data_IF_239596871006
#
_entry.id   IF_239596871006
#
_cell.length_a   1.000
_cell.length_b   1.000
_cell.length_c   1.000
_cell.angle_alpha   90.00
_cell.angle_beta   90.00
_cell.angle_gamma   90.00
#
_symmetry.space_group_name_H-M   'P 1'
#
loop_
_entity.id
_entity.type
_entity.pdbx_description
1 polymer ?
#
# COMPACT_ATOMS: atom_id res chain seq x y z
N UNK A 1 15.88 5.97 -17.21
CA UNK A 1 14.96 6.69 -17.09
C UNK A 1 15.37 8.22 -16.64
N UNK A 2 14.81 9.22 -16.94
CA UNK A 2 15.14 10.37 -16.76
C UNK A 2 14.95 10.69 -15.87
N UNK A 3 15.78 11.33 -14.54
CA UNK A 3 16.42 11.58 -13.33
C UNK A 3 14.84 12.69 -12.56
N UNK A 4 14.50 13.53 -13.10
CA UNK A 4 13.55 14.22 -13.53
C UNK A 4 12.00 13.63 -13.45
N UNK A 5 12.06 12.69 -13.92
CA UNK A 5 10.96 11.36 -14.11
C UNK A 5 11.08 10.86 -12.89
N UNK A 6 11.91 10.54 -12.02
CA UNK A 6 11.94 9.54 -10.85
C UNK A 6 11.66 10.66 -10.30
N UNK A 7 12.23 11.41 -9.95
CA UNK A 7 11.50 12.49 -9.06
C UNK A 7 10.42 12.85 -8.65
N UNK A 8 9.68 12.96 -9.77
CA UNK A 8 8.35 13.31 -10.02
C UNK A 8 7.67 11.80 -9.40
N UNK A 9 7.76 10.83 -9.91
CA UNK A 9 6.89 9.55 -9.34
C UNK A 9 7.65 8.81 -7.63
N UNK A 10 8.37 9.48 -7.15
CA UNK A 10 8.99 9.75 -5.52
C UNK A 10 7.72 10.40 -4.87
N UNK A 11 7.03 11.33 -5.40
CA UNK A 11 5.75 12.09 -5.10
C UNK A 11 4.17 12.04 -5.40
N UNK A 12 4.46 10.12 -5.78
CA UNK A 12 3.32 10.03 -6.14
C UNK A 12 2.58 8.50 -5.77
N UNK A 13 1.50 8.50 -4.90
CA UNK A 13 1.14 6.79 -4.62
C UNK A 13 -0.33 6.20 -5.63
N UNK A 14 0.50 4.99 -5.94
CA UNK A 14 -0.28 3.93 -6.94
C UNK A 14 -1.06 3.43 -6.18
N UNK A 15 -2.32 2.62 -6.88
CA UNK A 15 -3.11 1.76 -7.03
C UNK A 15 -2.95 0.65 -7.56
N UNK A 16 -3.14 -0.21 -8.22
CA UNK A 16 -3.23 -1.53 -8.67
C UNK A 16 -4.64 -2.49 -8.71
N UNK A 17 -4.55 -3.02 -9.31
CA UNK A 17 -5.71 -4.18 -9.26
C UNK A 17 -5.05 -5.59 -9.21
N UNK A 18 -5.63 -6.93 -8.41
CA UNK A 18 -5.27 -7.94 -7.98
C UNK A 18 -4.30 -7.83 -6.64
N UNK A 19 -4.45 -9.32 -6.40
CA UNK A 19 -3.43 -9.67 -5.14
C UNK A 19 -1.66 -10.12 -4.79
N UNK A 20 -1.54 -10.11 -6.24
CA UNK A 20 -0.35 -10.28 -6.23
C UNK A 20 0.11 -8.83 -7.18
N UNK A 21 1.66 -8.60 -7.42
CA UNK A 21 2.06 -7.27 -8.03
C UNK A 21 1.93 -7.65 -9.62
N UNK A 22 0.71 -6.60 -9.93
CA UNK A 22 0.48 -6.46 -11.57
C UNK A 22 1.76 -6.24 -12.35
N UNK A 23 1.62 -6.13 -13.66
CA UNK A 23 2.37 -5.62 -14.74
C UNK A 23 2.65 -3.60 -14.96
N UNK A 24 0.64 -3.41 -14.42
CA UNK A 24 0.85 -2.08 -14.51
C UNK A 24 2.05 -1.27 -13.08
N UNK A 25 1.57 -1.98 -11.80
CA UNK A 25 2.21 -1.65 -10.64
C UNK A 25 3.39 -1.84 -11.03
N UNK A 26 4.25 -2.94 -11.43
CA UNK A 26 5.82 -3.36 -11.77
C UNK A 26 6.43 -1.83 -12.88
N UNK A 27 5.76 -1.84 -13.41
CA UNK A 27 5.74 -0.76 -14.45
C UNK A 27 6.12 0.34 -13.32
N UNK A 28 4.91 0.84 -12.92
CA UNK A 28 4.82 2.28 -12.23
C UNK A 28 6.44 2.44 -11.36
N UNK A 29 6.61 0.90 -10.46
CA UNK A 29 7.61 1.68 -9.92
C UNK A 29 8.68 1.24 -10.70
N UNK A 30 8.89 0.25 -11.11
CA UNK A 30 10.71 0.10 -12.07
C UNK A 30 10.62 0.83 -12.84
N UNK A 31 9.69 1.64 -13.96
CA UNK A 31 9.80 2.48 -14.75
C UNK A 31 10.16 4.08 -14.53
N UNK A 32 9.02 4.73 -13.73
CA UNK A 32 8.52 5.39 -13.49
C UNK A 32 8.58 6.35 -11.76
N UNK A 33 9.71 5.13 -10.70
CA UNK A 33 9.85 5.20 -10.02
C UNK A 33 8.56 5.70 -8.81
N UNK A 34 7.71 5.40 -9.28
CA UNK A 34 6.27 5.29 -7.46
C UNK A 34 7.08 4.78 -6.66
N UNK A 35 6.70 5.50 -5.76
CA UNK A 35 7.67 5.67 -4.24
C UNK A 35 6.83 4.91 -3.13
N UNK A 36 5.62 4.74 -3.37
CA UNK A 36 4.36 4.72 -2.72
C UNK A 36 3.33 3.68 -3.32
N UNK A 37 2.63 2.73 -2.50
CA UNK A 37 1.70 1.81 -3.58
C UNK A 37 0.46 2.19 -2.38
N UNK A 38 -0.95 2.17 -2.31
CA UNK A 38 -1.73 1.87 -1.36
C UNK A 38 -2.75 0.58 -2.08
N UNK A 39 -3.39 -0.30 -1.05
CA UNK A 39 -3.72 -1.40 -1.29
C UNK A 39 -5.48 -0.48 -0.50
N UNK A 40 -6.20 -1.49 -1.47
CA UNK A 40 -7.28 -1.17 -1.25
C UNK A 40 -8.20 -2.89 -1.02
N UNK A 41 -9.17 -3.23 -0.75
CA UNK A 41 -9.97 -4.48 -0.48
C UNK A 41 -9.45 -5.26 -1.43
N UNK A 42 -9.60 -5.19 -2.91
CA UNK A 42 -9.16 -5.77 -3.97
C UNK A 42 -7.86 -6.51 -4.20
N UNK A 43 -7.35 -6.03 -3.11
CA UNK A 43 -5.79 -6.47 -3.06
C UNK A 43 -5.53 -7.36 -1.88
N UNK A 44 -6.56 -7.32 -1.14
CA UNK A 44 -6.55 -8.32 0.25
C UNK A 44 -7.18 -9.39 0.08
N UNK A 45 -6.65 -10.51 0.49
CA UNK A 45 -7.53 -11.80 1.00
C UNK A 45 -7.10 -12.34 2.23
N UNK A 46 -5.83 -12.41 2.68
CA UNK A 46 -5.43 -13.07 4.02
C UNK A 46 -3.95 -12.73 4.23
N UNK A 47 -4.29 -12.65 5.42
CA UNK A 47 -2.77 -11.97 6.27
C UNK A 47 -1.25 -12.35 5.14
N UNK A 48 -0.82 -13.84 5.03
CA UNK A 48 -0.02 -14.72 4.46
C UNK A 48 0.14 -13.50 2.96
N UNK A 49 -1.21 -13.26 2.42
CA UNK A 49 -1.40 -13.27 1.04
C UNK A 49 -0.52 -11.92 0.97
N UNK A 50 -1.32 -10.71 2.19
CA UNK A 50 -0.56 -9.16 2.07
C UNK A 50 0.63 -9.02 2.57
N UNK A 51 1.05 -10.04 3.32
CA UNK A 51 2.82 -10.05 3.56
C UNK A 51 3.73 -10.66 2.25
N UNK A 52 3.33 -11.45 1.38
CA UNK A 52 3.64 -11.75 0.40
C UNK A 52 3.55 -10.83 -0.62
N UNK A 53 2.10 -9.93 -0.92
CA UNK A 53 2.70 -9.02 -1.82
C UNK A 53 3.69 -8.21 -1.25
N UNK A 54 3.68 -7.67 -0.14
CA UNK A 54 4.47 -6.37 0.76
C UNK A 54 6.08 -6.89 0.36
N UNK A 55 6.01 -7.96 0.34
CA UNK A 55 7.39 -8.56 -0.13
C UNK A 55 7.64 -8.25 -1.56
N UNK A 56 6.89 -9.11 -2.35
CA UNK A 56 7.20 -8.63 -3.58
C UNK A 56 7.15 -7.32 -4.31
N UNK A 57 6.21 -6.29 -3.79
CA UNK A 57 6.89 -4.86 -4.01
C UNK A 57 8.07 -4.51 -3.76
N UNK A 58 8.19 -4.68 -2.53
CA UNK A 58 9.71 -4.50 -1.71
C UNK A 58 10.63 -4.69 -2.39
N UNK A 59 10.86 -6.00 -3.00
CA UNK A 59 11.85 -6.67 -3.50
C UNK A 59 12.00 -5.96 -5.14
N UNK A 60 10.70 -5.86 -5.52
CA UNK A 60 10.54 -5.03 -6.85
C UNK A 60 11.30 -3.20 -6.88
N UNK A 61 11.18 -3.08 -5.91
CA UNK A 61 11.77 -1.53 -5.39
C UNK A 61 12.90 -1.27 -5.33
N UNK A 62 13.53 -2.77 -4.70
CA UNK A 62 15.70 -2.39 -4.70
C UNK A 62 15.87 -3.27 -6.10
N UNK A 63 15.12 -3.79 -6.44
CA UNK A 63 15.73 -4.68 -7.82
C UNK A 63 15.37 -3.21 -8.65
N UNK A 64 14.88 -2.54 -8.90
CA UNK A 64 14.69 -0.97 -9.63
C UNK A 64 15.82 0.12 -9.37
N UNK A 65 16.33 -0.05 -8.17
CA UNK A 65 17.28 1.00 -7.72
C UNK A 65 16.91 1.99 -7.06
N UNK A 66 15.92 1.68 -5.82
CA UNK A 66 15.27 2.63 -5.21
C UNK A 66 16.17 2.71 -3.86
N UNK A 67 16.48 3.82 -3.25
CA UNK A 67 17.27 4.11 -2.53
C UNK A 67 16.76 3.94 -0.91
N UNK A 68 15.23 3.80 -0.99
CA UNK A 68 14.08 3.90 0.29
C UNK A 68 13.13 2.47 -0.22
N UNK A 69 12.94 2.25 1.06
CA UNK A 69 11.94 1.05 0.60
C UNK A 69 10.41 1.69 0.30
N UNK A 70 9.39 1.22 -0.46
CA UNK A 70 8.26 1.54 -0.69
C UNK A 70 7.46 1.99 0.52
N UNK A 71 6.74 2.95 0.68
CA UNK A 71 5.94 3.46 1.49
C UNK A 71 4.21 2.25 1.07
N UNK A 72 4.12 1.55 1.74
CA UNK A 72 2.75 0.84 1.59
C UNK A 72 1.95 1.17 2.45
N UNK A 73 0.98 1.83 2.31
CA UNK A 73 -0.50 2.62 2.82
C UNK A 73 -1.78 1.71 2.86
N UNK A 74 -2.92 1.77 3.45
CA UNK A 74 -3.68 1.52 3.20
C UNK A 74 -4.75 2.02 3.90
N UNK A 75 -6.13 2.20 3.80
CA UNK A 75 -7.43 3.14 4.69
C UNK A 75 -7.50 2.27 5.41
N UNK A 76 -7.04 2.49 6.75
CA UNK A 76 -7.67 1.74 7.87
C UNK A 76 -8.66 2.29 8.89
N UNK A 77 -9.64 3.04 8.54
CA UNK A 77 -9.84 4.15 9.49
C UNK A 77 -11.12 3.37 10.88
N UNK A 78 -11.10 2.28 11.06
CA UNK A 78 -12.41 1.51 11.71
C UNK A 78 -13.80 1.43 10.75
N UNK A 79 -14.88 0.83 11.70
CA UNK A 79 -16.36 0.75 10.64
C UNK A 79 -15.94 0.52 9.05
N UNK A 80 -16.96 1.58 8.83
CA UNK A 80 -16.81 0.94 7.37
C UNK A 80 -15.86 1.31 6.25
N UNK A 81 -14.89 2.23 6.31
CA UNK A 81 -13.87 2.46 6.46
C UNK A 81 -12.62 1.11 6.28
N UNK A 82 -12.48 0.11 6.50
CA UNK A 82 -11.44 -1.15 6.76
C UNK A 82 -10.87 -1.58 5.38
N UNK A 83 -10.37 -2.19 5.41
CA UNK A 83 -9.63 -3.15 3.94
C UNK A 83 -8.67 -4.38 4.49
N UNK A 84 -8.75 -4.22 6.07
CA UNK A 84 -7.95 -5.17 6.60
C UNK A 84 -9.16 -5.70 7.19
N UNK A 85 -9.66 -6.81 6.95
CA UNK A 85 -11.00 -7.13 7.85
C UNK A 85 -10.32 -8.29 8.76
N UNK A 86 -11.16 -9.27 9.27
CA UNK A 86 -10.86 -10.67 9.98
C UNK A 86 -10.22 -11.23 9.07
N UNK A 87 -9.09 -12.15 9.72
CA UNK A 87 -8.63 -12.24 10.99
C UNK A 87 -7.57 -10.90 11.49
N UNK A 88 -7.94 -9.76 10.94
CA UNK A 88 -6.81 -8.43 11.38
C UNK A 88 -7.74 -8.21 12.55
N UNK A 89 -7.73 -7.00 13.89
CA UNK A 89 -8.23 -6.79 14.40
C UNK A 89 -9.12 -5.53 13.42
N UNK A 90 -10.71 -6.19 14.17
CA UNK A 90 -11.63 -5.26 13.45
C UNK A 90 -11.78 -3.98 14.34
N UNK A 91 -11.50 -2.62 14.38
CA UNK A 91 -12.16 -1.52 15.39
C UNK A 91 -12.95 -1.09 14.77
N UNK A 92 -13.61 0.13 15.86
CA UNK A 92 -14.66 0.90 15.77
C UNK A 92 -14.35 2.06 14.51
N UNK A 93 -15.35 3.14 14.18
CA UNK A 93 -14.98 4.19 13.27
C UNK A 93 -14.08 4.90 14.84
N UNK A 94 -13.13 5.64 14.38
CA UNK A 94 -12.79 6.71 15.15
C UNK A 94 -13.68 7.50 15.76
N UNK A 95 -14.72 8.10 15.34
CA UNK A 95 -15.44 8.46 16.13
C UNK A 95 -16.28 8.05 17.38
N UNK A 96 -16.49 6.97 17.15
CA UNK A 96 -16.39 6.01 18.49
C UNK A 96 -15.91 5.84 19.41
N UNK A 97 -14.57 5.85 19.14
CA UNK A 97 -13.37 6.51 20.28
C UNK A 97 -13.20 7.80 20.90
N UNK A 98 -13.46 8.38 19.77
CA UNK A 98 -13.68 10.04 20.52
C UNK A 98 -14.87 10.19 21.46
N UNK A 99 -15.84 9.31 21.12
CA UNK A 99 -16.94 9.80 22.32
C UNK A 99 -16.67 9.10 23.75
N UNK A 100 -15.56 8.33 23.75
CA UNK A 100 -14.96 7.89 25.29
C UNK A 100 -14.60 9.12 25.95
N UNK A 101 -13.94 9.95 24.92
CA UNK A 101 -13.42 10.76 25.77
C UNK A 101 -11.93 11.00 26.14
N UNK A 102 -11.52 11.94 26.68
CA UNK A 102 -9.94 11.80 26.95
C UNK A 102 -9.73 11.03 28.40
N UNK A 103 -8.81 10.18 28.49
CA UNK A 103 -8.82 9.74 29.69
C UNK A 103 -7.75 11.08 30.77
#
# INVERSE_FOLDING_TARGET
MRESLRKAGQRVTVGFDGQAASADVKRLVRDYGAASVILFARNVDAPEQVAELVRELQALARDAGHELPLLVAVDQEGGRVARLRAPWTEWPPLRALGRLGSA
#
